data_IF_020697154167
#
_entry.id   IF_020697154167
#
_cell.length_a   1.000
_cell.length_b   1.000
_cell.length_c   1.000
_cell.angle_alpha   90.00
_cell.angle_beta   90.00
_cell.angle_gamma   90.00
#
_symmetry.space_group_name_H-M   'P 1'
#
loop_
_entity.id
_entity.type
_entity.pdbx_description
1 polymer ?
#
# COMPACT_ATOMS: atom_id res chain seq x y z
N UNK A 1 -32.57 -62.33 -13.72
CA UNK A 1 -31.68 -62.09 -12.73
C UNK A 1 -32.09 -60.70 -13.23
N UNK A 2 -32.21 -59.62 -12.96
CA UNK A 2 -32.29 -57.97 -13.76
C UNK A 2 -31.51 -57.46 -12.29
N UNK A 3 -30.03 -56.81 -12.45
CA UNK A 3 -29.14 -56.52 -11.62
C UNK A 3 -29.33 -54.83 -11.73
N UNK A 4 -29.79 -54.21 -10.69
CA UNK A 4 -30.26 -52.63 -10.62
C UNK A 4 -29.30 -52.57 -10.64
N UNK A 5 -28.59 -50.79 -11.35
CA UNK A 5 -27.34 -50.15 -11.20
C UNK A 5 -27.62 -48.90 -9.79
N UNK A 6 -27.09 -49.07 -8.84
CA UNK A 6 -26.56 -48.03 -7.90
C UNK A 6 -25.87 -46.69 -8.65
N UNK A 7 -27.01 -45.62 -8.35
CA UNK A 7 -26.51 -44.60 -9.29
C UNK A 7 -25.91 -43.88 -7.91
N UNK A 8 -24.65 -43.80 -7.69
CA UNK A 8 -23.27 -43.32 -6.88
C UNK A 8 -23.64 -41.50 -6.82
N UNK A 9 -24.30 -40.86 -6.40
CA UNK A 9 -24.63 -39.78 -5.67
C UNK A 9 -23.46 -38.74 -5.27
N UNK A 10 -22.49 -38.68 -6.01
CA UNK A 10 -21.29 -37.80 -5.63
C UNK A 10 -21.78 -35.82 -5.29
N UNK A 11 -21.45 -35.81 -3.64
CA UNK A 11 -21.55 -34.47 -2.88
C UNK A 11 -21.12 -33.93 -3.23
N UNK A 12 -20.73 -33.32 -4.43
CA UNK A 12 -19.18 -31.85 -3.92
C UNK A 12 -19.75 -31.04 -2.67
N UNK A 13 -18.80 -31.24 -2.06
CA UNK A 13 -18.98 -29.87 -0.78
C UNK A 13 -18.16 -29.12 -1.66
N UNK A 14 -19.07 -28.01 -1.91
CA UNK A 14 -18.27 -26.69 -2.23
C UNK A 14 -18.22 -25.82 -0.93
N UNK A 15 -16.45 -26.19 -0.89
CA UNK A 15 -15.69 -25.44 0.13
C UNK A 15 -15.82 -23.58 -0.07
N UNK A 16 -16.37 -23.23 0.65
CA UNK A 16 -16.86 -22.38 1.00
C UNK A 16 -14.94 -21.30 1.11
N UNK A 17 -14.56 -20.91 0.87
CA UNK A 17 -12.94 -20.06 0.38
C UNK A 17 -13.07 -19.30 0.62
N UNK A 18 -12.72 -18.66 2.35
CA UNK A 18 -12.79 -17.60 3.01
C UNK A 18 -12.29 -16.95 1.75
N UNK A 19 -12.60 -16.13 1.03
CA UNK A 19 -12.15 -14.86 -0.29
C UNK A 19 -10.66 -14.34 0.01
N UNK A 20 -9.83 -14.68 0.61
CA UNK A 20 -8.58 -13.79 0.17
C UNK A 20 -8.35 -12.77 -1.55
N UNK A 21 -8.40 -11.99 -1.56
CA UNK A 21 -8.33 -11.48 -2.71
C UNK A 21 -7.18 -10.41 -2.81
N UNK A 22 -6.45 -10.93 -4.10
CA UNK A 22 -5.06 -10.36 -4.88
C UNK A 22 -5.20 -9.25 -5.46
N UNK A 23 -4.59 -7.65 -5.19
CA UNK A 23 -5.19 -6.83 -5.80
C UNK A 23 -3.42 -6.28 -5.99
N UNK A 24 -3.21 -5.30 -7.18
CA UNK A 24 -2.04 -4.58 -7.53
C UNK A 24 -2.56 -3.40 -7.02
N UNK A 25 -1.60 -2.79 -6.32
CA UNK A 25 -1.20 -1.81 -5.44
C UNK A 25 -0.55 -0.66 -5.93
N UNK A 26 -1.08 -0.03 -6.92
CA UNK A 26 0.23 1.00 -7.91
C UNK A 26 -0.37 2.60 -7.19
N UNK A 27 0.67 3.08 -7.57
CA UNK A 27 0.72 4.55 -7.49
C UNK A 27 -0.11 4.89 -8.14
N UNK A 28 -0.62 5.71 -8.21
CA UNK A 28 -1.11 7.05 -8.50
C UNK A 28 -1.45 8.91 -8.10
N UNK A 29 -0.79 9.64 -8.75
CA UNK A 29 -0.51 11.04 -7.93
C UNK A 29 -2.14 11.86 -7.72
N UNK A 30 -2.04 11.75 -6.10
CA UNK A 30 -3.85 12.59 -5.79
C UNK A 30 -4.01 13.50 -6.56
N UNK A 31 -2.95 14.53 -6.76
CA UNK A 31 -3.13 15.56 -7.56
C UNK A 31 -2.20 15.70 -8.36
N UNK A 32 -2.20 17.04 -9.47
CA UNK A 32 -1.73 16.88 -10.78
C UNK A 32 0.06 17.16 -10.40
N UNK A 33 0.71 16.18 -10.92
CA UNK A 33 2.13 16.61 -10.49
C UNK A 33 2.32 16.43 -11.61
N UNK A 34 3.93 17.70 -12.10
CA UNK A 34 4.15 18.06 -12.95
C UNK A 34 6.00 17.81 -12.80
N UNK A 35 6.82 17.90 -13.64
CA UNK A 35 8.24 17.57 -13.10
C UNK A 35 8.68 19.20 -13.54
N UNK A 36 9.22 19.76 -12.38
CA UNK A 36 9.45 21.33 -12.43
C UNK A 36 10.95 21.13 -13.07
N UNK A 37 10.54 22.47 -13.87
CA UNK A 37 11.98 23.02 -14.86
C UNK A 37 13.07 22.86 -14.67
N UNK A 38 13.38 22.73 -13.74
CA UNK A 38 14.85 22.72 -12.56
C UNK A 38 14.83 21.24 -11.72
N UNK A 39 14.36 20.16 -12.18
CA UNK A 39 14.07 19.15 -11.43
C UNK A 39 14.99 18.30 -12.32
N UNK A 40 15.97 17.52 -11.54
CA UNK A 40 16.88 16.40 -12.13
C UNK A 40 16.70 15.00 -11.60
N UNK A 41 17.05 14.24 -12.08
CA UNK A 41 17.24 12.56 -11.91
C UNK A 41 18.07 12.37 -10.78
N UNK A 42 18.17 12.80 -9.29
CA UNK A 42 19.21 13.07 -8.25
C UNK A 42 19.07 11.72 -7.23
N UNK A 43 17.69 11.32 -7.07
CA UNK A 43 17.22 10.05 -6.03
C UNK A 43 16.87 9.19 -6.31
N UNK A 44 17.19 8.19 -5.64
CA UNK A 44 17.09 6.80 -6.16
C UNK A 44 16.59 6.35 -4.59
N UNK A 45 15.47 5.49 -4.75
CA UNK A 45 15.05 4.64 -3.66
C UNK A 45 15.80 3.14 -3.38
N UNK A 46 15.98 3.26 -2.07
CA UNK A 46 16.85 2.25 -1.29
C UNK A 46 16.22 0.88 -1.83
N UNK A 47 17.44 0.00 -1.59
CA UNK A 47 16.49 -1.67 -2.75
C UNK A 47 16.03 -2.05 -1.23
N UNK A 48 16.02 -1.59 -0.32
CA UNK A 48 15.47 -2.49 0.64
C UNK A 48 14.42 -1.23 1.58
N UNK A 49 13.10 -1.33 1.66
CA UNK A 49 12.20 -0.38 2.71
C UNK A 49 12.24 -1.28 3.69
N UNK A 50 11.98 -1.04 4.81
CA UNK A 50 12.05 -1.01 6.15
C UNK A 50 10.52 -1.39 6.84
N UNK A 51 10.22 -2.66 6.91
CA UNK A 51 8.79 -2.53 6.87
C UNK A 51 8.47 -3.42 9.04
N UNK A 52 8.35 -2.53 9.28
CA UNK A 52 8.06 -2.06 11.42
C UNK A 52 6.62 -2.44 11.34
N UNK A 53 5.71 -2.52 10.16
CA UNK A 53 4.09 -2.41 10.55
C UNK A 53 3.88 -4.02 12.21
N UNK A 54 2.89 -3.44 12.82
CA UNK A 54 2.38 -4.55 13.95
C UNK A 54 1.42 -5.87 12.99
N UNK A 55 1.08 -4.81 11.95
CA UNK A 55 0.10 -5.86 11.37
C UNK A 55 0.40 -6.33 10.17
N UNK A 56 -0.04 -7.74 10.42
CA UNK A 56 0.71 -8.60 8.89
C UNK A 56 2.10 -8.76 8.68
N UNK A 57 2.55 -9.25 10.05
CA UNK A 57 3.85 -9.71 10.09
C UNK A 57 4.36 -11.27 10.27
N UNK A 58 2.67 -11.90 9.76
CA UNK A 58 3.09 -13.43 9.62
C UNK A 58 2.94 -13.57 7.85
N UNK A 59 2.27 -12.15 7.33
CA UNK A 59 1.44 -12.17 5.82
C UNK A 59 2.35 -10.90 5.22
N UNK A 60 3.63 -10.83 4.35
CA UNK A 60 3.89 -9.85 4.10
C UNK A 60 2.98 -9.40 2.82
N UNK A 61 2.16 -9.60 2.31
CA UNK A 61 1.29 -9.65 1.24
C UNK A 61 -0.05 -8.34 2.22
N UNK A 62 -0.28 -8.81 3.15
CA UNK A 62 -1.48 -8.79 3.72
C UNK A 62 -1.92 -6.79 3.86
N UNK A 63 -2.54 -6.15 3.24
CA UNK A 63 -3.24 -5.32 3.63
C UNK A 63 -4.41 -4.34 4.41
N UNK A 64 -5.63 -5.90 4.11
CA UNK A 64 -6.47 -5.70 4.95
C UNK A 64 -7.96 -6.80 5.17
N UNK A 65 -8.61 -6.30 6.16
CA UNK A 65 -9.44 -7.10 6.80
C UNK A 65 -10.88 -6.34 6.48
N UNK A 66 -11.91 -7.13 6.34
CA UNK A 66 -13.61 -6.88 6.39
C UNK A 66 -14.06 -7.67 7.27
N UNK A 67 -14.65 -7.05 8.15
CA UNK A 67 -15.29 -7.99 9.24
C UNK A 67 -16.79 -7.66 9.44
N UNK A 68 -17.50 -8.92 9.67
CA UNK A 68 -19.06 -9.40 10.04
C UNK A 68 -19.04 -8.50 10.95
N UNK A 69 -20.90 -8.46 11.78
CA UNK A 69 -21.13 -7.87 12.59
C UNK A 69 -20.81 -8.46 13.77
N UNK A 70 -20.16 -9.48 13.93
CA UNK A 70 -19.41 -10.10 15.40
C UNK A 70 -18.50 -10.09 15.29
N UNK A 71 -17.37 -8.93 14.38
CA UNK A 71 -16.17 -8.69 14.47
C UNK A 71 -15.12 -9.64 13.37
N UNK A 72 -15.79 -11.08 13.45
CA UNK A 72 -15.36 -12.07 12.43
C UNK A 72 -14.42 -11.64 11.45
N UNK A 73 -13.48 -12.23 11.07
CA UNK A 73 -13.12 -11.80 9.65
C UNK A 73 -13.45 -12.17 8.43
N UNK A 74 -14.08 -12.02 7.42
CA UNK A 74 -14.96 -12.11 5.86
C UNK A 74 -14.13 -12.36 4.69
N UNK A 75 -13.86 -11.08 4.65
CA UNK A 75 -13.06 -11.42 3.37
C UNK A 75 -11.44 -10.77 3.82
N UNK A 76 -10.37 -10.86 2.86
CA UNK A 76 -8.79 -10.77 3.37
C UNK A 76 -8.60 -9.51 2.22
N UNK A 77 -7.61 -8.49 2.75
CA UNK A 77 -7.34 -7.86 0.94
C UNK A 77 -5.74 -8.00 1.10
N UNK A 78 -4.74 -8.44 0.06
CA UNK A 78 -4.03 -8.90 -0.35
C UNK A 78 -3.39 -7.68 -1.52
N UNK A 79 -2.17 -7.54 -0.89
CA UNK A 79 -1.33 -6.61 -2.64
C UNK A 79 -0.49 -8.46 -3.43
N UNK A 80 -0.40 -8.16 -4.85
CA UNK A 80 0.53 -9.14 -5.37
C UNK A 80 1.35 -9.35 -5.11
N UNK A 81 2.19 -8.70 -4.23
CA UNK A 81 3.59 -8.31 -3.98
C UNK A 81 3.70 -7.82 -2.32
N UNK A 82 4.90 -8.36 -1.71
CA UNK A 82 5.17 -8.04 -0.35
C UNK A 82 4.72 -6.10 -0.20
N UNK A 83 4.37 -5.92 0.66
CA UNK A 83 4.12 -4.41 1.00
C UNK A 83 5.16 -3.39 0.89
N UNK A 84 6.35 -4.35 1.41
CA UNK A 84 7.91 -3.28 1.67
C UNK A 84 8.02 -2.83 -0.41
N UNK A 85 7.79 -3.85 -0.89
CA UNK A 85 8.03 -3.39 -2.25
C UNK A 85 6.97 -2.26 -2.84
N UNK A 86 5.54 -2.93 -2.98
CA UNK A 86 4.04 -2.00 -3.14
C UNK A 86 5.05 -0.98 -2.80
N UNK A 87 5.45 -0.42 -1.88
CA UNK A 87 5.95 1.09 -0.99
C UNK A 87 7.11 1.22 -1.72
N UNK A 88 8.17 0.78 -2.06
CA UNK A 88 9.19 1.13 -2.98
C UNK A 88 8.90 1.47 -3.76
N UNK A 89 8.30 0.56 -4.76
CA UNK A 89 7.78 1.08 -6.03
C UNK A 89 6.84 2.56 -5.49
N UNK A 90 6.21 2.20 -4.88
CA UNK A 90 4.84 3.64 -5.02
C UNK A 90 6.29 4.90 -5.26
N UNK A 91 6.95 5.03 -3.96
CA UNK A 91 7.85 6.00 -3.52
C UNK A 91 8.67 6.32 -5.37
N UNK A 92 8.91 5.25 -6.13
CA UNK A 92 9.74 5.42 -6.74
C UNK A 92 9.29 6.06 -8.11
N UNK A 93 7.85 5.65 -8.22
CA UNK A 93 6.62 6.25 -9.48
C UNK A 93 6.77 7.63 -9.15
N UNK A 94 6.36 8.06 -7.21
CA UNK A 94 6.37 9.32 -7.36
C UNK A 94 7.10 10.24 -7.40
N UNK A 95 8.82 9.85 -7.12
CA UNK A 95 9.79 10.74 -7.42
C UNK A 95 10.00 10.77 -9.34
N UNK A 96 9.37 9.63 -10.03
CA UNK A 96 9.38 9.67 -11.44
C UNK A 96 8.40 10.52 -11.88
N UNK A 97 7.27 10.99 -11.33
CA UNK A 97 6.61 11.51 -11.47
C UNK A 97 6.68 13.08 -11.50
N UNK A 98 7.34 13.49 -10.47
CA UNK A 98 8.45 14.95 -10.28
C UNK A 98 9.84 14.60 -10.73
N UNK A 99 10.11 14.10 -11.87
CA UNK A 99 11.89 14.50 -12.66
C UNK A 99 12.35 14.00 -11.70
N UNK A 100 12.18 13.42 -10.48
CA UNK A 100 13.48 13.44 -9.38
C UNK A 100 14.10 11.96 -9.26
N UNK A 101 13.45 10.88 -9.96
CA UNK A 101 14.13 9.65 -10.23
C UNK A 101 15.39 9.10 -10.89
N UNK A 102 16.50 9.00 -10.28
CA UNK A 102 17.44 8.58 -10.75
C UNK A 102 16.95 7.19 -11.69
N UNK A 103 17.81 6.68 -12.66
CA UNK A 103 17.56 5.32 -13.66
C UNK A 103 18.49 4.55 -12.89
N UNK A 104 17.78 3.15 -12.96
CA UNK A 104 18.49 2.09 -12.27
C UNK A 104 19.74 1.98 -13.08
N UNK A 105 20.83 1.17 -11.96
CA UNK A 105 22.02 1.15 -13.22
C UNK A 105 22.61 2.23 -12.73
N UNK A 106 22.42 3.82 -12.37
CA UNK A 106 23.19 4.83 -11.70
C UNK A 106 23.84 5.05 -10.75
N UNK A 107 24.52 6.06 -10.69
CA UNK A 107 25.22 6.60 -8.85
C UNK A 107 24.02 7.55 -8.60
N UNK A 108 23.04 7.41 -8.40
CA UNK A 108 22.66 8.81 -7.89
C UNK A 108 22.99 9.55 -7.01
N UNK A 109 23.17 11.19 -6.79
CA UNK A 109 23.40 11.49 -5.46
C UNK A 109 22.88 11.32 -4.20
N UNK A 110 21.63 11.04 -4.56
CA UNK A 110 21.03 10.73 -2.97
C UNK A 110 20.14 9.18 -2.95
N UNK A 111 20.10 9.13 -1.91
CA UNK A 111 19.42 7.57 -1.77
C UNK A 111 18.35 7.63 -0.68
N UNK A 112 17.49 7.23 -0.69
CA UNK A 112 15.80 7.81 -0.23
C UNK A 112 15.51 6.83 0.58
N UNK A 113 15.48 6.29 1.34
CA UNK A 113 15.03 4.83 2.49
C UNK A 113 13.17 5.34 3.27
N UNK A 114 12.66 4.15 3.03
CA UNK A 114 11.34 4.44 3.43
C UNK A 114 11.42 3.54 4.88
N UNK A 115 11.09 3.65 5.29
CA UNK A 115 10.28 2.64 6.55
C UNK A 115 8.59 2.97 6.75
N UNK A 116 7.91 1.57 6.78
CA UNK A 116 6.66 1.66 7.10
C UNK A 116 6.37 1.56 8.59
N UNK A 117 5.79 2.33 8.59
CA UNK A 117 5.01 1.98 10.65
C UNK A 117 3.64 1.35 11.21
N UNK A 118 2.65 1.74 9.66
CA UNK A 118 1.96 1.29 9.27
C UNK A 118 1.31 1.49 7.86
N UNK A 119 0.99 0.48 7.34
CA UNK A 119 -0.12 0.46 6.05
C UNK A 119 -1.08 -0.75 6.43
N UNK A 120 -2.17 -0.67 6.55
CA UNK A 120 -3.55 -1.19 6.50
C UNK A 120 -4.73 -0.49 6.12
N UNK A 121 -5.74 -1.82 6.26
CA UNK A 121 -7.66 -1.04 6.08
C UNK A 121 -8.02 -1.74 6.78
N UNK A 122 -9.02 -1.33 6.49
CA UNK A 122 -10.05 -1.90 8.04
C UNK A 122 -11.75 -1.99 7.49
N UNK A 123 -12.51 -2.46 7.65
CA UNK A 123 -13.93 -2.70 7.27
C UNK A 123 -14.43 -3.31 8.72
N UNK A 124 -14.74 -2.53 9.70
CA UNK A 124 -16.16 -3.24 10.58
C UNK A 124 -17.81 -2.06 10.73
N UNK A 125 -17.65 -1.40 11.25
CA UNK A 125 -18.66 -0.23 11.40
C UNK A 125 -18.43 0.95 9.92
N UNK A 126 -17.25 1.10 9.77
CA UNK A 126 -16.59 2.14 8.87
C UNK A 126 -15.43 1.56 8.26
N UNK A 127 -15.45 2.35 7.23
CA UNK A 127 -14.14 2.05 6.03
C UNK A 127 -13.42 2.83 6.31
N UNK A 128 -11.46 2.33 6.61
CA UNK A 128 -11.11 3.13 7.30
C UNK A 128 -9.27 2.38 6.69
N UNK A 129 -8.70 2.74 6.50
CA UNK A 129 -7.16 3.11 6.41
C UNK A 129 -6.12 3.92 6.69
N UNK A 130 -5.39 3.30 7.21
CA UNK A 130 -3.86 4.50 7.65
C UNK A 130 -2.70 3.90 6.53
N UNK A 131 -2.21 5.01 6.05
CA UNK A 131 -0.56 4.30 5.95
C UNK A 131 0.12 5.82 6.39
N UNK A 132 1.15 5.38 7.02
CA UNK A 132 2.40 5.96 8.13
C UNK A 132 4.08 5.70 7.97
N UNK A 133 4.64 5.99 6.98
CA UNK A 133 5.80 6.03 6.27
C UNK A 133 6.63 7.56 6.82
N UNK A 134 8.00 6.82 7.37
CA UNK A 134 9.15 7.69 7.38
C UNK A 134 9.90 7.53 6.16
N UNK A 135 10.63 8.57 5.93
CA UNK A 135 11.10 8.85 4.75
C UNK A 135 12.57 9.82 5.43
N UNK A 136 13.90 8.91 4.97
CA UNK A 136 14.96 9.84 5.16
C UNK A 136 16.15 9.86 4.29
N UNK A 137 16.28 11.07 3.42
CA UNK A 137 17.42 11.17 2.45
C UNK A 137 18.74 10.81 2.36
N UNK A 138 19.54 10.72 2.05
CA UNK A 138 20.75 10.58 2.42
C UNK A 138 22.08 11.12 1.31
N UNK A 139 23.21 11.83 1.42
CA UNK A 139 23.82 11.94 0.05
C UNK A 139 24.66 10.71 0.15
N UNK A 140 24.91 10.29 -1.00
CA UNK A 140 25.63 8.83 -1.15
C UNK A 140 26.84 9.16 -0.61
N UNK A 141 27.70 9.74 -1.27
CA UNK A 141 29.51 10.38 -1.51
C UNK A 141 29.75 10.68 0.36
N UNK A 142 28.96 11.20 1.09
CA UNK A 142 28.97 11.51 2.70
C UNK A 142 28.69 10.78 3.62
N UNK A 143 27.57 9.76 3.19
CA UNK A 143 26.46 8.79 4.01
C UNK A 143 26.07 10.13 4.69
N UNK A 144 26.04 11.28 4.82
CA UNK A 144 25.34 12.35 5.43
C UNK A 144 23.14 12.05 4.84
N UNK A 145 22.91 11.99 6.33
CA UNK A 145 21.26 12.80 6.00
C UNK A 145 21.15 14.27 5.57
N UNK A 146 20.59 14.43 4.58
CA UNK A 146 20.19 15.24 4.42
C UNK A 146 18.87 16.20 4.80
N UNK A 147 17.72 15.02 4.72
CA UNK A 147 16.17 15.26 5.01
C UNK A 147 15.82 14.21 5.49
N UNK A 148 14.76 14.51 6.48
CA UNK A 148 14.10 13.35 7.05
C UNK A 148 12.42 14.22 7.43
N UNK A 149 11.63 13.54 7.34
CA UNK A 149 10.06 13.41 7.63
C UNK A 149 9.56 11.91 7.74
N UNK A 150 8.02 12.23 8.28
CA UNK A 150 7.37 11.42 8.78
C UNK A 150 5.64 12.02 7.99
N UNK A 151 5.29 11.22 7.57
CA UNK A 151 3.45 11.71 7.53
C UNK A 151 2.50 10.15 7.78
N UNK A 152 1.32 10.32 8.16
CA UNK A 152 0.64 9.58 8.57
C UNK A 152 -0.71 10.55 8.19
N UNK A 153 -1.49 9.37 7.67
CA UNK A 153 -2.57 9.63 6.61
C UNK A 153 -3.50 8.84 7.75
N UNK A 154 -4.51 9.15 7.79
CA UNK A 154 -6.15 8.63 8.12
C UNK A 154 -7.19 8.42 7.63
N UNK A 155 -7.34 7.92 6.60
CA UNK A 155 -9.05 7.98 6.05
C UNK A 155 -10.16 7.20 6.71
N UNK A 156 -11.31 7.64 6.59
CA UNK A 156 -12.31 7.57 6.95
C UNK A 156 -13.54 7.59 5.74
N UNK A 157 -14.04 6.14 4.78
CA UNK A 157 -14.86 6.28 4.57
C UNK A 157 -15.95 5.42 4.06
N UNK A 158 -17.28 6.21 4.45
CA UNK A 158 -18.73 5.86 4.50
C UNK A 158 -18.97 5.56 6.34
N UNK A 159 -20.29 5.73 6.53
CA UNK A 159 -20.73 4.91 7.41
C UNK A 159 -21.90 4.16 7.49
N UNK A 160 -21.23 2.91 7.96
CA UNK A 160 -22.47 1.40 7.74
C UNK A 160 -23.13 1.22 8.72
N UNK A 161 -24.47 1.47 8.17
CA UNK A 161 -25.74 1.23 9.25
C UNK A 161 -26.09 0.02 9.66
N UNK A 162 -26.27 -0.94 8.57
CA UNK A 162 -26.50 -2.28 8.69
C UNK A 162 -26.05 -3.23 9.07
N UNK A 163 -26.05 -4.03 10.22
CA UNK A 163 -25.41 -5.71 10.42
C UNK A 163 -25.34 -6.73 9.14
N UNK A 164 -25.79 -6.69 7.94
CA UNK A 164 -25.69 -6.91 6.77
C UNK A 164 -24.72 -6.85 6.06
N UNK A 165 -23.87 -5.57 6.52
CA UNK A 165 -22.53 -5.12 5.53
C UNK A 165 -21.61 -6.00 5.48
N UNK A 166 -21.28 -6.84 6.01
CA UNK A 166 -20.08 -7.26 6.27
C UNK A 166 -19.91 -8.29 5.28
N UNK A 167 -21.40 -8.90 4.53
CA UNK A 167 -21.54 -10.09 3.62
C UNK A 167 -21.47 -9.48 2.24
N UNK A 168 -21.87 -8.22 2.15
CA UNK A 168 -22.29 -7.01 0.72
C UNK A 168 -21.42 -6.19 0.51
N UNK A 169 -20.13 -6.28 1.50
CA UNK A 169 -19.48 -5.20 1.34
C UNK A 169 -17.78 -5.86 0.47
N UNK A 170 -17.89 -4.74 0.01
CA UNK A 170 -16.91 -4.79 -1.28
C UNK A 170 -15.65 -4.85 -0.96
N UNK A 171 -14.64 -5.53 -1.44
CA UNK A 171 -13.13 -5.48 -1.25
C UNK A 171 -12.81 -4.19 -2.02
N UNK A 172 -12.75 -4.25 -3.16
CA UNK A 172 -12.86 -3.24 -4.29
C UNK A 172 -13.03 -1.84 -3.42
N UNK A 173 -13.74 -1.86 -2.68
CA UNK A 173 -13.71 -0.51 -1.80
C UNK A 173 -12.99 -0.21 -0.74
N UNK A 174 -12.37 -1.03 -0.24
CA UNK A 174 -11.64 -1.41 0.89
C UNK A 174 -10.10 -1.02 0.06
N UNK A 175 -9.72 -1.53 -1.16
CA UNK A 175 -8.70 -1.35 -1.97
C UNK A 175 -8.38 0.09 -2.23
N UNK A 176 -9.53 0.66 -2.49
CA UNK A 176 -9.73 2.56 -3.01
C UNK A 176 -9.63 3.28 -1.81
N UNK A 177 -9.84 2.83 -0.79
CA UNK A 177 -9.64 3.57 0.37
C UNK A 177 -7.88 3.25 0.95
N UNK A 178 -7.47 1.59 0.97
CA UNK A 178 -6.10 1.99 1.31
C UNK A 178 -5.10 2.33 0.24
N UNK A 179 -5.63 2.77 -1.15
CA UNK A 179 -4.48 3.36 -2.40
C UNK A 179 -4.51 4.68 -2.13
N UNK A 180 -5.82 4.82 -1.58
CA UNK A 180 -5.60 6.69 -0.91
C UNK A 180 -5.00 7.15 -0.37
N UNK A 181 -5.35 6.20 0.78
CA UNK A 181 -4.18 6.63 1.73
C UNK A 181 -2.61 6.55 1.70
N UNK A 182 -2.20 5.54 0.84
CA UNK A 182 -0.78 5.58 0.43
C UNK A 182 0.08 6.38 -0.50
N UNK A 183 -0.99 6.62 -1.54
CA UNK A 183 -1.05 7.91 -2.85
C UNK A 183 -1.14 8.95 -2.16
N UNK A 184 -1.51 9.75 -1.32
CA UNK A 184 -1.93 10.72 -0.46
C UNK A 184 -0.30 11.11 1.05
N UNK A 185 -0.19 9.69 1.26
CA UNK A 185 0.83 9.96 2.30
C UNK A 185 2.14 10.16 1.38
N UNK A 186 2.40 9.57 -0.03
CA UNK A 186 3.34 9.48 -0.94
C UNK A 186 3.63 11.06 -1.20
N UNK A 187 2.63 11.57 -2.05
CA UNK A 187 2.45 12.87 -2.29
C UNK A 187 2.60 13.88 -1.09
N UNK A 188 2.30 13.59 0.18
CA UNK A 188 2.15 14.80 0.85
C UNK A 188 3.93 14.23 1.30
N UNK A 189 4.67 13.25 1.42
CA UNK A 189 5.97 13.07 2.10
C UNK A 189 7.33 13.73 0.62
N UNK A 190 6.57 13.31 -0.72
CA UNK A 190 7.39 14.09 -1.24
C UNK A 190 7.46 15.77 -1.90
N UNK A 191 6.26 16.68 -1.37
CA UNK A 191 5.91 17.59 -1.51
C UNK A 191 6.22 18.25 -0.62
N UNK A 192 6.40 17.75 0.57
CA UNK A 192 6.90 18.59 1.98
C UNK A 192 7.94 20.03 1.71
N UNK A 193 7.95 20.62 1.82
CA UNK A 193 8.74 21.91 2.25
C UNK A 193 10.04 21.27 2.69
N UNK A 194 11.41 22.08 1.78
CA UNK A 194 12.53 21.08 2.22
C UNK A 194 13.05 20.39 1.63
N UNK A 195 12.23 19.28 0.87
CA UNK A 195 13.12 18.39 0.57
C UNK A 195 13.49 18.92 -0.99
N UNK A 196 13.35 19.76 -1.81
CA UNK A 196 13.41 19.80 -2.88
C UNK A 196 15.06 20.88 -2.59
N UNK A 197 15.13 21.53 -1.73
CA UNK A 197 16.00 22.29 -1.33
C UNK A 197 17.52 21.70 -0.37
N UNK A 198 17.02 20.24 0.21
CA UNK A 198 17.98 19.46 0.64
C UNK A 198 18.39 18.41 -0.71
N UNK A 199 17.55 18.56 -1.48
CA UNK A 199 18.04 17.85 -2.51
C UNK A 199 18.88 18.74 -3.78
N UNK A 200 18.89 20.10 -3.69
CA UNK A 200 19.49 21.08 -4.52
C UNK A 200 18.96 21.02 -5.87
N UNK A 201 17.88 20.54 -6.27
CA UNK A 201 17.00 20.66 -7.47
C UNK A 201 15.73 21.76 -7.56
#
# INVERSE_FOLDING_TARGET
>A
MRVAPFAALSLVLAVAACGATQAPMTYTPTVAVQPSASARPVVQVASRVTNERSSGKEDPTWIGTIRGGYGNPLKALHATEPVDQVVGKAFAAGLAARGLNAASGTNPRYILAVTIHQFDANQYVRREATADFTVVVTEQASGREVWRNREKIYIVDGIILSLSVGVFASIEDLERVALRAMNEAVDKLLDKPGLREALRV
#
